data_IF_792662050161
#
_entry.id   IF_792662050161
#
_cell.length_a   1.000
_cell.length_b   1.000
_cell.length_c   1.000
_cell.angle_alpha   90.00
_cell.angle_beta   90.00
_cell.angle_gamma   90.00
#
_symmetry.space_group_name_H-M   'P 1'
#
loop_
_entity.id
_entity.type
_entity.pdbx_description
1 polymer ?
#
# COMPACT_ATOMS: atom_id res chain seq x y z
N UNK A 1 -21.15 -12.73 5.03
CA UNK A 1 -19.54 -12.29 5.28
C UNK A 1 -19.24 -13.18 4.67
N UNK A 2 -17.80 -12.83 3.15
CA UNK A 2 -17.48 -13.61 2.59
C UNK A 2 -16.16 -14.10 3.14
N UNK A 3 -16.47 -15.90 3.70
CA UNK A 3 -15.62 -16.67 4.17
C UNK A 3 -14.29 -17.26 3.71
N UNK A 4 -13.80 -16.40 2.48
CA UNK A 4 -12.64 -16.91 1.54
C UNK A 4 -11.66 -15.85 2.11
N UNK A 5 -10.25 -16.31 2.47
CA UNK A 5 -9.43 -15.46 2.67
C UNK A 5 -8.91 -14.41 1.31
N UNK A 6 -8.90 -13.05 1.78
CA UNK A 6 -8.34 -12.65 0.56
C UNK A 6 -7.06 -12.67 -0.47
N UNK A 7 -7.49 -12.49 -1.32
CA UNK A 7 -5.71 -12.59 -2.53
C UNK A 7 -4.46 -11.81 -1.83
N UNK A 8 -3.18 -13.02 -1.38
CA UNK A 8 -2.27 -12.43 -1.43
C UNK A 8 -1.41 -12.58 -3.09
N UNK A 9 -0.59 -11.32 -2.92
CA UNK A 9 0.23 -10.86 -4.23
C UNK A 9 1.76 -10.63 -3.49
N UNK A 10 2.68 -10.91 -3.46
CA UNK A 10 4.12 -11.20 -3.29
C UNK A 10 4.90 -10.54 -4.76
N UNK A 11 5.55 -9.78 -4.43
CA UNK A 11 6.53 -8.68 -5.11
C UNK A 11 8.16 -9.69 -4.97
N UNK A 12 8.90 -10.38 -5.73
CA UNK A 12 10.50 -10.50 -5.59
C UNK A 12 10.76 -9.19 -5.34
N UNK A 13 11.10 -8.39 -6.45
CA UNK A 13 11.37 -7.36 -6.58
C UNK A 13 10.43 -6.18 -7.89
N UNK A 14 10.31 -4.95 -8.04
CA UNK A 14 9.83 -3.85 -8.93
C UNK A 14 8.58 -3.97 -9.22
N UNK A 15 7.83 -3.92 -7.30
CA UNK A 15 6.29 -3.45 -7.43
C UNK A 15 5.94 -2.41 -8.03
N UNK A 16 6.74 -1.15 -8.09
CA UNK A 16 6.32 -0.08 -8.66
C UNK A 16 6.60 0.52 -10.48
N UNK A 17 7.18 -1.32 -11.00
CA UNK A 17 7.77 -1.52 -12.66
C UNK A 17 5.91 -1.34 -13.14
N UNK A 18 6.37 -1.20 -14.80
CA UNK A 18 5.10 -1.11 -15.55
C UNK A 18 4.50 -2.68 -15.34
N UNK A 19 5.69 -3.48 -15.97
CA UNK A 19 5.89 -4.87 -15.56
C UNK A 19 4.85 -5.42 -14.54
N UNK A 20 4.76 -5.34 -13.19
CA UNK A 20 3.70 -5.45 -12.17
C UNK A 20 2.54 -5.04 -12.21
N UNK A 21 2.38 -3.89 -13.26
CA UNK A 21 1.03 -3.37 -12.71
C UNK A 21 -0.53 -4.14 -13.21
N UNK A 22 -0.62 -5.11 -13.90
CA UNK A 22 -1.34 -6.76 -14.81
C UNK A 22 -1.92 -7.27 -13.03
N UNK A 23 -0.69 -7.42 -12.14
CA UNK A 23 -0.83 -7.83 -10.65
C UNK A 23 -1.64 -7.13 -10.19
N UNK A 24 -1.68 -5.79 -9.47
CA UNK A 24 -2.60 -5.35 -9.22
C UNK A 24 -3.99 -5.02 -9.58
N UNK A 25 -3.84 -5.22 -11.01
CA UNK A 25 -5.33 -5.19 -11.51
C UNK A 25 -6.11 -6.41 -11.19
N UNK A 26 -5.18 -7.38 -11.31
CA UNK A 26 -6.03 -8.71 -11.20
C UNK A 26 -6.76 -8.95 -9.84
N UNK A 27 -5.78 -8.07 -9.00
CA UNK A 27 -6.79 -7.99 -7.23
C UNK A 27 -7.62 -6.95 -7.34
N UNK A 28 -7.81 -6.14 -7.82
CA UNK A 28 -8.64 -5.13 -7.71
C UNK A 28 -10.01 -5.12 -8.76
N UNK A 29 -9.55 -5.99 -9.69
CA UNK A 29 -11.05 -6.67 -10.70
C UNK A 29 -11.83 -7.54 -9.37
N UNK A 30 -11.34 -8.02 -8.33
CA UNK A 30 -11.87 -8.99 -7.31
C UNK A 30 -12.28 -9.01 -6.36
N UNK A 31 -12.44 -6.82 -6.45
CA UNK A 31 -12.96 -5.79 -5.27
C UNK A 31 -14.73 -5.47 -5.83
N UNK A 32 -15.09 -5.63 -5.13
CA UNK A 32 -17.30 -5.25 -5.62
C UNK A 32 -16.84 -3.64 -5.26
N UNK A 33 -15.93 -2.98 -5.09
CA UNK A 33 -15.65 -1.72 -4.60
C UNK A 33 -14.35 -1.17 -5.30
N UNK A 34 -14.74 0.12 -4.74
CA UNK A 34 -12.58 0.99 -5.12
C UNK A 34 -12.30 0.80 -3.97
N UNK A 35 -10.97 0.41 -4.53
CA UNK A 35 -9.88 0.24 -3.55
C UNK A 35 -9.74 0.95 -2.79
N UNK A 36 -9.42 0.80 -1.41
CA UNK A 36 -9.35 1.39 -0.23
C UNK A 36 -7.64 0.91 0.02
N UNK A 37 -6.81 1.43 -0.26
CA UNK A 37 -5.34 1.66 -0.23
C UNK A 37 -4.23 2.28 1.02
N UNK A 38 -4.30 1.13 1.91
CA UNK A 38 -3.18 1.34 3.04
C UNK A 38 -2.21 0.97 2.52
N UNK A 39 -1.01 2.28 2.49
CA UNK A 39 0.12 1.39 2.43
C UNK A 39 1.32 2.18 3.76
N UNK A 40 1.91 0.63 4.45
CA UNK A 40 2.53 0.48 5.52
C UNK A 40 3.73 1.20 5.57
N UNK A 41 4.52 2.35 5.36
CA UNK A 41 5.22 3.36 5.51
C UNK A 41 6.07 2.26 6.82
N UNK A 42 7.17 1.19 5.78
CA UNK A 42 8.69 1.19 7.02
C UNK A 42 9.82 1.95 7.40
N UNK A 43 10.41 1.86 7.61
CA UNK A 43 12.29 2.17 6.92
C UNK A 43 12.38 1.30 6.41
N UNK A 44 12.81 1.25 4.81
CA UNK A 44 13.69 0.53 4.08
C UNK A 44 15.26 0.64 4.87
N UNK A 45 15.31 -0.24 5.93
CA UNK A 45 16.99 -0.12 5.78
C UNK A 45 17.51 1.18 7.01
N UNK A 46 18.46 1.70 6.09
CA UNK A 46 18.88 3.47 6.99
C UNK A 46 18.42 4.20 6.22
N UNK A 47 17.33 4.30 5.15
CA UNK A 47 17.27 4.98 4.09
C UNK A 47 16.26 6.40 4.98
N UNK A 48 16.67 7.61 5.33
CA UNK A 48 15.83 8.71 5.70
C UNK A 48 14.80 9.22 4.79
N UNK A 49 14.82 8.69 3.28
CA UNK A 49 13.45 9.15 2.50
C UNK A 49 12.52 8.14 2.16
N UNK A 50 12.22 7.50 3.47
CA UNK A 50 11.11 6.15 3.54
C UNK A 50 9.82 7.06 3.34
N UNK A 51 9.17 8.14 3.33
CA UNK A 51 8.02 9.23 3.15
C UNK A 51 8.41 8.84 1.69
N UNK A 52 9.16 9.41 0.68
CA UNK A 52 9.26 9.35 -0.67
C UNK A 52 8.87 8.02 -1.28
N UNK A 53 9.81 7.00 -0.56
CA UNK A 53 9.97 5.31 -1.36
C UNK A 53 7.96 5.18 -1.39
N UNK A 54 7.38 5.32 -0.01
CA UNK A 54 5.86 5.03 0.18
C UNK A 54 5.04 6.10 -0.57
N UNK A 55 5.12 7.08 -0.73
CA UNK A 55 4.84 7.63 -1.72
C UNK A 55 4.70 7.75 -3.13
N UNK A 56 6.21 7.43 -3.43
CA UNK A 56 6.28 6.96 -4.87
C UNK A 56 5.55 5.57 -5.12
N UNK A 57 5.22 4.12 -4.40
CA UNK A 57 4.27 3.49 -4.57
C UNK A 57 2.80 4.04 -4.43
N UNK A 58 2.63 4.78 -3.69
CA UNK A 58 1.06 5.35 -3.61
C UNK A 58 1.10 6.52 -4.91
N UNK A 59 1.67 7.07 -5.40
CA UNK A 59 1.68 7.35 -7.01
C UNK A 59 1.10 6.67 -7.78
N UNK A 60 2.22 5.51 -8.09
CA UNK A 60 1.97 4.64 -8.59
C UNK A 60 0.52 3.90 -9.16
N UNK A 61 0.40 3.69 -7.80
CA UNK A 61 -1.34 3.03 -7.55
C UNK A 61 -2.05 3.75 -7.89
N UNK A 62 -1.98 5.07 -7.81
CA UNK A 62 -3.30 6.39 -7.81
C UNK A 62 -3.11 6.00 -10.08
N UNK A 63 -1.77 6.28 -10.30
CA UNK A 63 -1.72 5.96 -11.61
C UNK A 63 -2.63 5.13 -12.04
N UNK A 64 -1.90 3.99 -11.77
CA UNK A 64 -2.18 2.15 -12.45
C UNK A 64 -3.81 1.70 -12.11
N UNK A 65 -4.10 2.06 -11.42
CA UNK A 65 -5.47 1.57 -10.73
C UNK A 65 -6.12 2.97 -11.32
N UNK A 66 -6.24 4.07 -12.14
CA UNK A 66 -6.76 4.84 -11.97
C UNK A 66 -8.37 4.63 -12.21
N UNK A 67 -8.57 3.79 -13.26
CA UNK A 67 -10.12 3.64 -13.86
C UNK A 67 -11.00 2.81 -13.01
N UNK A 68 -10.07 2.19 -11.43
CA UNK A 68 -11.22 1.98 -10.22
C UNK A 68 -11.13 2.85 -9.19
N UNK A 69 -10.92 4.17 -9.78
CA UNK A 69 -11.07 5.18 -8.64
C UNK A 69 -10.07 5.02 -6.85
N UNK A 70 -9.01 4.82 -7.29
CA UNK A 70 -8.20 3.86 -5.74
C UNK A 70 -8.66 5.28 -4.87
N UNK A 71 -8.28 5.11 -3.47
CA UNK A 71 -8.39 6.00 -2.60
C UNK A 71 -7.02 5.26 -1.97
N UNK A 72 -5.79 5.91 -1.68
CA UNK A 72 -4.43 5.65 -1.14
C UNK A 72 -4.30 6.49 0.16
N UNK A 73 -3.77 5.82 0.96
CA UNK A 73 -3.35 6.77 2.83
C UNK A 73 -1.65 5.58 2.97
N UNK A 74 -1.32 6.59 3.12
CA UNK A 74 0.09 6.19 4.02
C UNK A 74 0.13 6.14 5.00
N UNK A 75 0.40 5.24 5.65
CA UNK A 75 0.52 4.64 7.18
C UNK A 75 1.91 4.91 7.50
N UNK A 76 2.17 6.02 8.63
CA UNK A 76 3.57 6.09 8.97
C UNK A 76 4.05 5.74 10.16
N UNK A 77 4.33 3.75 9.94
CA UNK A 77 4.43 2.79 10.88
C UNK A 77 5.69 2.55 11.38
N UNK A 78 6.43 4.07 11.62
CA UNK A 78 8.06 3.57 11.23
C UNK A 78 8.91 3.07 12.69
N UNK A 79 8.32 3.53 13.81
CA UNK A 79 9.48 2.86 14.80
C UNK A 79 8.48 2.65 15.94
N UNK A 80 8.52 1.56 16.91
CA UNK A 80 8.08 1.80 18.17
C UNK A 80 8.56 2.80 19.44
N UNK A 81 7.54 3.27 19.96
CA UNK A 81 7.99 4.45 21.39
C UNK A 81 7.85 5.99 20.32
N UNK A 82 7.65 5.99 19.75
CA UNK A 82 7.45 7.30 18.59
C UNK A 82 6.15 7.56 18.47
N UNK A 83 6.08 9.03 17.90
CA UNK A 83 4.66 9.55 17.68
C UNK A 83 4.44 8.79 16.39
N UNK A 84 5.22 8.33 15.67
CA UNK A 84 5.18 7.09 14.39
C UNK A 84 5.05 5.69 14.62
N UNK A 85 4.50 5.62 15.86
CA UNK A 85 4.52 3.91 16.86
C UNK A 85 3.68 3.01 15.34
N UNK A 86 4.19 2.16 15.20
CA UNK A 86 3.35 0.88 14.89
C UNK A 86 2.25 0.25 15.82
N UNK A 87 2.62 0.34 17.29
CA UNK A 87 1.55 0.42 18.13
C UNK A 87 0.08 0.87 18.49
N UNK A 88 0.08 2.68 17.37
CA UNK A 88 -0.39 3.20 17.80
C UNK A 88 -1.58 3.46 16.95
N UNK A 89 -2.98 2.86 17.28
CA UNK A 89 -4.15 2.69 16.67
C UNK A 89 -4.86 4.02 16.19
N UNK A 90 -4.63 5.00 16.55
CA UNK A 90 -5.14 6.12 15.39
C UNK A 90 -3.94 6.23 14.24
N UNK A 91 -2.79 5.94 14.11
CA UNK A 91 -1.72 5.60 13.34
C UNK A 91 -1.68 4.89 12.16
N UNK A 92 -2.30 3.65 13.02
CA UNK A 92 -2.73 2.31 11.80
C UNK A 92 -4.33 2.57 10.93
N UNK A 93 -5.06 3.44 11.59
CA UNK A 93 -6.38 3.63 10.38
C UNK A 93 -5.95 4.15 9.46
N UNK A 94 -6.62 3.63 8.23
CA UNK A 94 -7.02 3.82 7.02
C UNK A 94 -7.53 5.28 6.62
#
# INVERSE_FOLDING_TARGET
MNRSPGLILLFGSGETMPVSGPAYELVARRLDRAPEIAILETPAGFEPNSADVAGNVGRYLLRRLQNYQPKVTLVPARRRYTPQSPDDPQILAP
#
